data_IF_375559209575
#
_entry.id   IF_375559209575
#
_cell.length_a   1.000
_cell.length_b   1.000
_cell.length_c   1.000
_cell.angle_alpha   90.00
_cell.angle_beta   90.00
_cell.angle_gamma   90.00
#
_symmetry.space_group_name_H-M   'P 1'
#
loop_
_entity.id
_entity.type
_entity.pdbx_description
1 polymer ?
#
# COMPACT_ATOMS: atom_id res chain seq x y z
N UNK A 1 -0.42 -20.01 -10.34
CA UNK A 1 -1.82 -20.35 -10.20
C UNK A 1 -2.42 -22.01 -10.44
N UNK A 2 -1.99 -22.74 -11.73
CA UNK A 2 -2.64 -23.88 -11.74
C UNK A 2 -2.69 -25.01 -10.66
N UNK A 3 -1.58 -25.15 -10.24
CA UNK A 3 -1.34 -26.04 -8.98
C UNK A 3 -2.08 -25.47 -7.94
N UNK A 4 -2.67 -24.20 -7.28
CA UNK A 4 -3.26 -24.47 -6.78
C UNK A 4 -4.91 -24.35 -7.16
N UNK A 5 -5.15 -23.84 -8.05
CA UNK A 5 -6.82 -24.42 -8.71
C UNK A 5 -7.01 -25.90 -8.80
N UNK A 6 -6.11 -26.64 -9.28
CA UNK A 6 -5.98 -28.12 -8.88
C UNK A 6 -5.93 -28.59 -7.13
N UNK A 7 -6.07 -27.99 -6.55
CA UNK A 7 -6.01 -28.67 -5.37
C UNK A 7 -7.01 -29.15 -4.78
N UNK A 8 -7.13 -30.40 -4.14
CA UNK A 8 -8.13 -30.72 -4.24
C UNK A 8 -9.05 -30.22 -2.74
N UNK A 9 -8.40 -29.29 -1.89
CA UNK A 9 -9.12 -28.52 -0.88
C UNK A 9 -9.37 -27.24 -1.28
N UNK A 10 -9.60 -26.79 -2.25
CA UNK A 10 -9.68 -26.01 -3.11
C UNK A 10 -11.13 -25.55 -3.21
N UNK A 11 -11.86 -24.70 -2.42
CA UNK A 11 -13.45 -24.78 -3.41
C UNK A 11 -13.93 -23.80 -3.98
N UNK A 12 -12.67 -23.13 -4.45
CA UNK A 12 -12.96 -21.87 -5.50
C UNK A 12 -13.07 -22.36 -6.42
N UNK A 13 -13.80 -22.27 -7.37
CA UNK A 13 -13.44 -23.03 -8.85
C UNK A 13 -13.42 -22.05 -9.98
N UNK A 14 -13.44 -20.61 -9.66
CA UNK A 14 -12.86 -19.62 -10.72
C UNK A 14 -11.93 -18.87 -10.24
N UNK A 15 -10.78 -19.64 -8.93
CA UNK A 15 -9.38 -18.44 -8.13
C UNK A 15 -8.53 -17.84 -9.39
N UNK A 16 -8.16 -18.72 -10.48
CA UNK A 16 -7.41 -18.30 -11.47
C UNK A 16 -8.56 -16.93 -12.22
N UNK A 17 -9.51 -16.93 -12.54
CA UNK A 17 -9.79 -15.42 -13.29
C UNK A 17 -10.11 -14.83 -12.08
N UNK A 18 -10.55 -14.85 -10.51
CA UNK A 18 -10.54 -14.14 -9.73
C UNK A 18 -8.81 -13.19 -9.43
N UNK A 19 -7.86 -14.39 -10.21
CA UNK A 19 -6.61 -14.03 -9.46
C UNK A 19 -6.11 -13.28 -10.56
N UNK A 20 -6.60 -13.20 -12.23
CA UNK A 20 -6.29 -12.50 -13.23
C UNK A 20 -6.89 -10.88 -12.92
N UNK A 21 -8.15 -11.26 -12.69
CA UNK A 21 -8.90 -10.00 -12.33
C UNK A 21 -8.06 -8.88 -11.03
N UNK A 22 -8.01 -9.62 -10.10
CA UNK A 22 -7.11 -8.31 -9.16
C UNK A 22 -5.81 -8.09 -9.55
N UNK A 23 -5.05 -9.10 -10.30
CA UNK A 23 -3.90 -8.70 -11.09
C UNK A 23 -3.85 -7.30 -12.40
N UNK A 24 -5.18 -7.47 -12.61
CA UNK A 24 -5.55 -6.84 -13.83
C UNK A 24 -5.80 -5.17 -13.62
N UNK A 25 -6.40 -5.20 -12.05
CA UNK A 25 -6.04 -4.13 -11.25
C UNK A 25 -7.49 -3.36 -11.66
N UNK A 26 -8.64 -3.51 -12.31
CA UNK A 26 -9.61 -2.68 -13.14
C UNK A 26 -10.79 -2.71 -11.90
N UNK A 27 -11.34 -3.74 -10.81
CA UNK A 27 -11.97 -3.69 -9.91
C UNK A 27 -11.73 -2.20 -8.91
N UNK A 28 -12.61 -2.36 -7.88
CA UNK A 28 -12.81 -0.71 -6.91
C UNK A 28 -11.56 -1.94 -5.98
N UNK A 29 -12.38 -3.50 -5.75
CA UNK A 29 -12.07 -4.03 -4.27
C UNK A 29 -10.08 -4.01 -4.94
N UNK A 30 -9.80 -4.91 -6.02
CA UNK A 30 -8.28 -4.44 -6.31
C UNK A 30 -7.78 -3.48 -6.54
N UNK A 31 -8.47 -1.93 -6.43
CA UNK A 31 -7.83 -0.65 -6.55
C UNK A 31 -7.28 -0.54 -5.11
N UNK A 32 -8.46 -0.60 -4.68
CA UNK A 32 -7.77 -0.43 -2.51
C UNK A 32 -7.27 -1.38 -2.36
N UNK A 33 -7.34 -2.76 -2.44
CA UNK A 33 -6.02 -3.60 -1.68
C UNK A 33 -4.76 -3.33 -2.34
N UNK A 34 -4.70 -2.77 -3.58
CA UNK A 34 -3.04 -2.39 -4.09
C UNK A 34 -3.23 -0.86 -2.94
N UNK A 35 -3.95 0.07 -3.26
CA UNK A 35 -4.10 0.98 -1.73
C UNK A 35 -3.42 0.54 -0.64
N UNK A 36 -3.63 -0.20 0.06
CA UNK A 36 -3.72 -0.58 1.24
C UNK A 36 -2.04 -1.77 1.63
N UNK A 37 -1.73 -2.99 0.41
CA UNK A 37 -0.71 -2.69 0.18
C UNK A 37 0.45 -1.89 -0.05
N UNK A 38 0.37 -0.73 -0.72
CA UNK A 38 1.25 0.24 0.01
C UNK A 38 1.34 0.81 1.01
N UNK A 39 0.27 1.30 1.02
CA UNK A 39 0.20 2.10 3.13
C UNK A 39 0.50 0.88 3.62
N UNK A 40 0.99 -0.31 4.05
CA UNK A 40 1.28 -1.13 5.28
C UNK A 40 3.23 -0.86 5.53
N UNK A 41 3.69 -0.43 4.96
CA UNK A 41 5.34 0.16 5.21
C UNK A 41 5.27 1.41 5.33
N UNK A 42 4.69 1.81 4.93
CA UNK A 42 4.35 3.41 5.87
C UNK A 42 3.84 3.46 7.19
N UNK A 43 2.40 2.51 7.53
CA UNK A 43 2.23 2.21 8.82
C UNK A 43 3.32 1.64 9.72
N UNK A 44 4.00 0.78 9.14
CA UNK A 44 4.92 0.29 10.10
C UNK A 44 6.08 1.34 10.34
N UNK A 45 6.43 2.04 9.33
CA UNK A 45 7.19 2.87 9.99
C UNK A 45 7.26 4.24 11.06
N UNK A 46 5.31 4.30 10.37
CA UNK A 46 4.97 5.34 11.97
C UNK A 46 4.84 4.36 13.16
N UNK A 47 4.67 3.35 13.16
CA UNK A 47 4.50 2.16 14.69
C UNK A 47 6.09 2.24 15.09
N UNK A 48 6.77 2.30 14.46
CA UNK A 48 8.52 2.30 14.48
C UNK A 48 9.46 3.75 14.56
N UNK A 49 8.56 4.71 14.99
CA UNK A 49 9.15 6.05 14.91
C UNK A 49 9.85 6.21 13.65
N UNK A 50 9.70 6.25 12.61
CA UNK A 50 10.38 6.03 11.01
C UNK A 50 11.85 5.38 11.03
N UNK A 51 12.30 4.34 12.16
CA UNK A 51 12.97 3.87 11.95
C UNK A 51 14.01 3.21 10.38
N UNK A 52 13.03 2.92 9.97
CA UNK A 52 13.83 2.28 8.73
C UNK A 52 13.88 3.92 7.43
N UNK A 53 13.09 4.41 7.82
CA UNK A 53 13.41 5.85 6.87
C UNK A 53 14.73 6.50 7.85
N UNK A 54 14.66 6.30 8.58
CA UNK A 54 15.82 7.46 9.31
C UNK A 54 17.18 6.56 8.98
N UNK A 55 16.95 5.16 8.83
CA UNK A 55 18.51 4.25 8.85
C UNK A 55 18.70 3.99 6.81
N UNK A 56 17.81 4.38 6.86
CA UNK A 56 17.96 4.74 4.59
C UNK A 56 17.72 5.89 4.27
N UNK A 57 17.97 7.01 5.37
CA UNK A 57 17.91 8.68 5.24
C UNK A 57 16.99 9.08 3.88
N UNK A 58 15.66 8.34 4.13
CA UNK A 58 14.52 8.93 3.39
C UNK A 58 13.73 10.01 3.51
N UNK A 59 13.73 11.02 2.57
CA UNK A 59 12.68 12.18 2.64
C UNK A 59 11.20 12.20 2.55
N UNK A 60 10.71 13.19 2.82
CA UNK A 60 8.99 13.55 3.16
C UNK A 60 9.13 13.24 1.28
N UNK A 61 9.68 13.82 0.19
CA UNK A 61 9.36 14.00 -0.86
C UNK A 61 9.66 12.67 -1.97
N UNK A 62 10.52 11.28 -1.23
CA UNK A 62 10.50 10.13 -1.75
C UNK A 62 8.92 9.19 -1.75
N UNK A 63 9.02 9.68 -0.18
CA UNK A 63 7.75 8.71 0.39
C UNK A 63 6.19 9.36 -0.03
N UNK A 64 6.07 10.87 -0.60
CA UNK A 64 5.12 11.36 -1.10
C UNK A 64 4.98 11.00 -2.50
N UNK A 65 5.78 10.75 -3.57
CA UNK A 65 6.28 10.53 -4.67
C UNK A 65 5.29 8.88 -4.84
N UNK A 66 6.30 8.06 -3.94
CA UNK A 66 5.60 6.79 -4.56
C UNK A 66 4.44 6.81 -3.81
N UNK A 67 3.22 7.29 -3.08
CA UNK A 67 2.07 7.24 -2.48
C UNK A 67 1.19 8.37 -3.43
N UNK A 68 1.52 8.55 -4.65
CA UNK A 68 1.55 9.74 -5.16
C UNK A 68 -0.19 9.17 -6.19
N UNK A 69 0.31 8.00 -6.39
CA UNK A 69 -1.02 7.08 -6.94
C UNK A 69 -2.48 7.31 -6.15
N UNK A 70 -2.27 7.18 -4.77
CA UNK A 70 -3.41 6.93 -4.72
C UNK A 70 -4.33 7.97 -4.09
N UNK A 71 -3.92 9.09 -4.75
CA UNK A 71 -4.90 10.37 -5.01
C UNK A 71 -5.63 9.97 -5.62
N UNK A 72 -5.86 9.38 -6.67
CA UNK A 72 -6.28 9.07 -8.07
C UNK A 72 -7.27 7.99 -7.59
N UNK A 73 -6.96 6.94 -7.05
CA UNK A 73 -7.62 5.59 -6.74
C UNK A 73 -8.26 6.11 -5.42
N UNK A 74 -7.99 6.32 -4.29
CA UNK A 74 -9.01 6.78 -3.30
C UNK A 74 -8.25 8.11 -2.69
N UNK A 75 -8.64 9.44 -3.25
CA UNK A 75 -8.84 10.92 -2.61
C UNK A 75 -8.91 11.31 -0.93
N UNK A 76 -9.65 10.08 -0.58
CA UNK A 76 -9.91 10.24 1.07
C UNK A 76 -8.80 9.53 1.85
N UNK A 77 -8.61 8.39 1.33
CA UNK A 77 -7.14 7.89 2.03
C UNK A 77 -5.56 8.58 1.42
N UNK A 78 -5.98 9.21 0.47
CA UNK A 78 -4.68 10.17 0.43
C UNK A 78 -4.50 11.55 0.96
N UNK A 79 -5.53 11.69 1.47
CA UNK A 79 -5.92 13.17 2.16
C UNK A 79 -5.39 12.82 3.66
N UNK A 80 -6.14 11.91 4.15
CA UNK A 80 -5.31 10.98 5.90
C UNK A 80 -3.87 10.54 5.51
N UNK A 81 -3.10 10.08 4.32
CA UNK A 81 -2.01 9.76 4.39
C UNK A 81 -1.32 11.09 4.56
N UNK A 82 -1.94 12.17 3.38
CA UNK A 82 -0.69 13.61 3.31
C UNK A 82 -0.85 14.07 5.00
N UNK A 83 -1.62 13.94 5.66
CA UNK A 83 -2.20 14.62 7.31
C UNK A 83 -0.74 13.94 8.26
N UNK A 84 -0.58 12.45 7.77
CA UNK A 84 -0.07 12.15 8.84
C UNK A 84 1.71 11.89 8.29
N UNK A 85 1.89 11.38 7.08
CA UNK A 85 3.18 11.84 6.38
C UNK A 85 3.33 13.22 7.11
N UNK A 86 2.93 14.26 7.29
CA UNK A 86 3.37 16.06 7.57
C UNK A 86 3.74 15.70 9.55
N UNK A 87 2.42 14.71 9.91
CA UNK A 87 2.88 14.19 11.43
C UNK A 87 4.06 13.52 11.38
N UNK A 88 4.81 12.51 10.93
CA UNK A 88 5.93 12.03 10.94
C UNK A 88 7.30 12.94 10.83
N UNK A 89 7.23 13.91 9.69
CA UNK A 89 8.31 14.98 10.07
C UNK A 89 8.22 16.08 11.14
N UNK A 90 6.64 16.49 11.78
CA UNK A 90 7.07 17.18 12.47
C UNK A 90 7.56 16.38 13.44
N UNK A 91 7.03 14.97 14.35
CA UNK A 91 8.23 14.02 15.27
C UNK A 91 9.81 13.68 14.84
N UNK A 92 9.98 14.42 13.98
CA UNK A 92 11.39 14.31 13.20
C UNK A 92 11.88 12.40 13.24
N UNK A 93 10.63 11.92 12.83
CA UNK A 93 10.77 10.54 12.18
C UNK A 93 11.51 10.51 10.62
N UNK A 94 10.04 11.40 10.11
CA UNK A 94 10.85 11.36 8.57
C UNK A 94 12.02 12.82 8.27
N UNK A 95 12.76 12.84 7.51
CA UNK A 95 13.34 14.44 7.20
C UNK A 95 11.84 15.09 6.11
N UNK A 96 12.07 16.08 6.16
CA UNK A 96 11.26 17.16 5.21
C UNK A 96 12.21 17.27 3.50
#
# INVERSE_FOLDING_TARGET
>A
MERIAAHPGNPIGNIVELWEEQEIGVTKEAKLLKVIDRLLPFLHNMTSEGQAWRDNGIHKAQVLNMHQFIEKESPEIFSWFVIQLEYAVEQGWLKA
#
